data_IF_877693834182
#
_entry.id   IF_877693834182
#
_cell.length_a   1.000
_cell.length_b   1.000
_cell.length_c   1.000
_cell.angle_alpha   90.00
_cell.angle_beta   90.00
_cell.angle_gamma   90.00
#
_symmetry.space_group_name_H-M   'P 1'
#
loop_
_entity.id
_entity.type
_entity.pdbx_description
1 polymer ?
#
# COMPACT_ATOMS: atom_id res chain seq x y z
N UNK A 1 -1.25 11.19 3.82
CA UNK A 1 -1.44 11.53 5.21
C UNK A 1 -2.51 10.08 5.53
N UNK A 2 -3.45 10.62 4.57
CA UNK A 2 -4.69 9.05 4.20
C UNK A 2 -3.80 7.39 3.93
N UNK A 3 -2.79 6.84 3.14
CA UNK A 3 -2.25 5.98 3.13
C UNK A 3 -1.21 5.82 4.42
N UNK A 4 -1.01 6.76 4.71
CA UNK A 4 0.01 6.09 6.23
C UNK A 4 -0.84 6.38 7.27
N UNK A 5 -2.01 6.36 7.44
CA UNK A 5 -2.99 6.53 8.66
C UNK A 5 -3.12 5.03 8.92
N UNK A 6 -2.88 4.51 10.05
CA UNK A 6 -2.97 3.19 10.59
C UNK A 6 -4.58 2.35 10.49
N UNK A 7 -5.26 3.53 10.36
CA UNK A 7 -7.17 3.25 10.95
C UNK A 7 -7.50 2.99 9.42
N UNK A 8 -7.06 3.74 8.25
CA UNK A 8 -7.41 3.46 7.57
C UNK A 8 -7.17 2.18 6.40
N UNK A 9 -5.51 2.13 7.06
CA UNK A 9 -4.65 0.42 6.64
C UNK A 9 -5.61 -0.60 7.03
N UNK A 10 -6.00 -0.45 8.58
CA UNK A 10 -6.68 -1.58 9.29
C UNK A 10 -7.79 -1.51 8.63
N UNK A 11 -8.76 -0.69 8.50
CA UNK A 11 -9.76 -0.48 7.76
C UNK A 11 -10.13 -1.26 6.02
N UNK A 12 -9.37 -1.23 5.77
CA UNK A 12 -8.85 -1.85 4.46
C UNK A 12 -8.62 -3.03 4.28
N UNK A 13 -8.47 -4.00 5.39
CA UNK A 13 -7.87 -5.51 5.57
C UNK A 13 -6.63 -5.59 6.65
N UNK A 14 -5.86 -4.39 6.98
CA UNK A 14 -4.83 -4.42 7.35
C UNK A 14 -3.12 -5.16 6.61
N UNK A 15 -1.92 -5.11 7.63
CA UNK A 15 -0.73 -5.33 6.24
C UNK A 15 -1.18 -6.69 5.92
N UNK A 16 -1.59 -7.10 6.44
CA UNK A 16 -1.37 -9.14 6.12
C UNK A 16 -1.91 -9.51 4.51
N UNK A 17 -2.98 -8.31 4.95
CA UNK A 17 -3.90 -7.93 3.34
C UNK A 17 -3.48 -7.80 2.22
N UNK A 18 -2.74 -6.49 2.46
CA UNK A 18 -1.62 -6.06 1.73
C UNK A 18 -0.65 -6.97 1.26
N UNK A 19 0.01 -7.56 2.06
CA UNK A 19 1.02 -8.42 1.87
C UNK A 19 0.87 -9.91 0.76
N UNK A 20 -0.48 -10.03 1.12
CA UNK A 20 -1.21 -11.03 0.14
C UNK A 20 -1.09 -10.38 -1.40
N UNK A 21 -1.86 -8.91 -1.12
CA UNK A 21 -1.75 -8.33 -2.19
C UNK A 21 -0.61 -8.06 -3.38
N UNK A 22 0.29 -7.82 -2.71
CA UNK A 22 1.34 -7.81 -3.02
C UNK A 22 2.33 -8.94 -4.01
N UNK A 23 1.90 -10.10 -3.16
CA UNK A 23 2.03 -11.39 -4.02
C UNK A 23 1.81 -11.62 -5.01
N UNK A 24 0.64 -11.28 -5.46
CA UNK A 24 -0.20 -11.47 -7.06
C UNK A 24 0.94 -10.36 -7.96
N UNK A 25 1.36 -9.54 -7.60
CA UNK A 25 2.12 -8.80 -8.49
C UNK A 25 3.58 -9.35 -9.05
N UNK A 26 4.26 -8.88 -9.97
CA UNK A 26 5.37 -9.66 -10.16
C UNK A 26 6.47 -9.37 -10.03
N UNK A 27 7.72 -9.36 -9.86
CA UNK A 27 9.07 -9.31 -9.55
C UNK A 27 9.39 -8.03 -8.27
N UNK A 28 10.98 -7.92 -8.26
CA UNK A 28 11.73 -7.24 -7.49
C UNK A 28 11.03 -6.08 -7.54
N UNK A 29 10.88 -5.54 -5.73
CA UNK A 29 10.80 -3.87 -6.42
C UNK A 29 11.46 -3.01 -6.00
N UNK A 30 12.49 -3.72 -5.77
CA UNK A 30 13.89 -3.03 -5.48
C UNK A 30 15.26 -3.11 -6.23
N UNK A 31 15.58 -1.80 -6.85
CA UNK A 31 15.75 -1.50 -8.32
C UNK A 31 17.29 -1.67 -8.05
N UNK A 32 17.90 -1.28 -6.91
CA UNK A 32 19.52 -1.01 -6.96
C UNK A 32 20.19 -2.78 -6.22
N UNK A 33 19.61 -3.74 -6.98
CA UNK A 33 20.62 -4.98 -6.77
C UNK A 33 20.70 -5.30 -8.09
N UNK A 34 21.86 -5.59 -8.44
CA UNK A 34 22.56 -6.71 -9.54
C UNK A 34 21.86 -7.80 -9.75
N UNK A 35 21.55 -8.24 -9.09
CA UNK A 35 20.90 -9.59 -9.18
C UNK A 35 19.41 -9.88 -8.25
N UNK A 36 18.81 -10.72 -8.80
CA UNK A 36 17.43 -10.97 -7.72
C UNK A 36 17.04 -12.69 -7.80
N UNK A 37 16.66 -13.52 -6.67
CA UNK A 37 16.03 -14.29 -6.62
C UNK A 37 14.80 -14.60 -7.28
N UNK A 38 14.57 -16.01 -7.64
CA UNK A 38 13.30 -16.53 -7.77
C UNK A 38 12.15 -16.25 -6.77
N UNK A 39 12.44 -16.38 -5.32
CA UNK A 39 11.38 -16.70 -4.96
C UNK A 39 11.48 -15.16 -3.91
N UNK A 40 9.85 -14.86 -4.28
CA UNK A 40 9.35 -13.81 -3.39
C UNK A 40 9.00 -13.99 -2.18
N UNK A 41 9.03 -12.32 -1.48
CA UNK A 41 8.76 -12.56 -0.18
C UNK A 41 8.19 -11.07 -0.19
N UNK A 42 7.65 -11.13 0.88
CA UNK A 42 7.22 -9.32 1.76
C UNK A 42 7.92 -8.61 3.05
N UNK A 43 8.54 -7.46 2.54
CA UNK A 43 9.58 -7.11 4.03
C UNK A 43 8.09 -6.23 4.86
N UNK A 44 7.80 -6.22 6.23
CA UNK A 44 7.42 -4.80 6.74
C UNK A 44 7.90 -3.56 6.74
N UNK A 45 7.48 -2.81 6.90
CA UNK A 45 8.38 -1.42 6.42
C UNK A 45 7.11 -0.32 6.51
N UNK A 46 6.93 0.68 7.93
CA UNK A 46 5.97 1.55 7.97
C UNK A 46 6.17 2.36 6.87
N UNK A 47 4.62 2.58 6.22
CA UNK A 47 3.32 2.30 6.90
C UNK A 47 2.98 1.05 6.55
N UNK A 48 3.47 0.72 5.61
CA UNK A 48 2.92 -0.63 5.04
C UNK A 48 4.21 -2.07 4.84
N UNK A 49 4.13 -2.57 3.91
CA UNK A 49 4.94 -3.68 3.23
C UNK A 49 5.77 -3.19 1.85
N UNK A 50 6.78 -4.02 1.16
CA UNK A 50 7.51 -3.60 0.21
C UNK A 50 7.48 -5.20 -0.65
N UNK A 51 7.02 -5.85 -1.57
CA UNK A 51 7.41 -6.90 -2.32
C UNK A 51 9.02 -7.03 -2.39
N UNK A 52 9.51 -8.15 -2.42
CA UNK A 52 11.14 -8.21 -2.24
C UNK A 52 11.41 -9.50 -3.34
N UNK A 53 12.51 -9.67 -3.60
CA UNK A 53 13.20 -10.86 -3.44
C UNK A 53 13.82 -11.18 -2.41
N UNK A 54 13.68 -12.75 -2.18
CA UNK A 54 14.92 -13.31 -0.93
C UNK A 54 15.63 -12.47 -0.59
N UNK A 55 16.87 -12.54 -1.19
CA UNK A 55 17.91 -12.03 -1.49
C UNK A 55 17.70 -10.32 -1.13
N UNK A 56 16.90 -9.33 -2.05
CA UNK A 56 16.88 -8.04 -1.69
C UNK A 56 15.81 -7.84 -0.06
N UNK A 57 15.18 -8.76 0.52
CA UNK A 57 14.59 -8.84 1.55
C UNK A 57 16.08 -8.75 2.91
N UNK A 58 16.55 -10.08 2.59
CA UNK A 58 17.83 -10.11 3.53
C UNK A 58 18.97 -8.74 3.48
N UNK A 59 18.88 -8.09 2.42
CA UNK A 59 20.07 -7.27 2.18
C UNK A 59 19.08 -5.87 2.77
N UNK A 60 18.41 -5.60 3.05
CA UNK A 60 17.21 -4.22 2.92
C UNK A 60 16.66 -4.59 4.30
N UNK A 61 16.87 -5.71 5.06
CA UNK A 61 16.29 -6.07 6.44
C UNK A 61 16.79 -5.23 7.45
N UNK A 62 16.56 -4.72 8.68
CA UNK A 62 16.45 -3.76 9.41
C UNK A 62 16.97 -2.28 9.41
N UNK A 63 16.78 -2.04 7.53
CA UNK A 63 17.62 -0.62 7.25
C UNK A 63 16.04 0.21 7.36
N UNK A 64 16.10 1.49 7.47
CA UNK A 64 15.25 2.40 7.73
C UNK A 64 15.56 3.44 6.83
N UNK A 65 15.14 4.04 5.96
CA UNK A 65 15.70 4.76 4.48
C UNK A 65 14.29 5.11 4.58
N UNK A 66 13.85 7.34 4.10
CA UNK A 66 13.12 7.47 3.30
C UNK A 66 12.37 6.87 2.09
N UNK A 67 13.30 6.26 1.22
CA UNK A 67 12.78 5.40 0.14
C UNK A 67 12.34 4.16 0.51
N UNK A 68 12.98 3.00 1.47
CA UNK A 68 11.39 1.99 1.47
C UNK A 68 10.45 2.42 2.45
N UNK A 69 10.69 4.02 3.12
CA UNK A 69 9.46 4.16 3.81
C UNK A 69 8.54 4.82 2.30
N UNK A 70 8.73 5.34 1.43
CA UNK A 70 8.21 5.99 -0.01
C UNK A 70 7.68 4.39 -0.49
N UNK A 71 9.01 3.68 -0.82
CA UNK A 71 7.72 2.14 -1.49
C UNK A 71 6.52 1.59 -0.80
N UNK A 72 7.15 1.18 0.57
CA UNK A 72 5.91 0.86 1.34
C UNK A 72 4.69 1.48 1.27
N UNK A 73 4.79 3.45 1.17
CA UNK A 73 3.40 4.00 1.20
C UNK A 73 3.11 3.79 -0.14
N UNK A 74 3.63 3.82 -1.45
CA UNK A 74 3.34 3.53 -2.50
C UNK A 74 2.39 2.28 -2.57
N UNK A 75 3.10 1.47 -1.88
CA UNK A 75 2.05 0.41 -1.76
C UNK A 75 0.68 0.47 -0.94
N UNK A 76 1.03 0.86 -0.08
CA UNK A 76 -0.35 0.91 0.67
C UNK A 76 -1.71 2.25 0.21
N UNK A 77 -0.85 3.20 -0.80
CA UNK A 77 -1.92 3.77 -1.57
C UNK A 77 -2.29 3.22 -2.80
N UNK A 78 -1.75 1.97 -3.97
CA UNK A 78 -2.54 1.90 -4.77
C UNK A 78 -2.95 0.14 -4.42
N UNK A 79 -2.73 -0.65 -2.92
CA UNK A 79 -3.46 -1.27 -2.51
C UNK A 79 -4.81 -0.66 -2.03
N UNK A 80 -5.08 0.64 -0.75
CA UNK A 80 -5.81 1.17 -0.55
C UNK A 80 -6.98 1.23 -1.34
N UNK A 81 -6.80 2.10 -2.62
CA UNK A 81 -7.46 2.69 -3.49
C UNK A 81 -7.87 1.29 -4.26
N UNK A 82 -7.13 0.06 -4.28
CA UNK A 82 -8.11 -1.37 -5.09
C UNK A 82 -9.21 -1.83 -4.10
N UNK A 83 -8.57 -1.42 -2.80
CA UNK A 83 -9.71 -1.82 -2.01
C UNK A 83 -10.99 -0.80 -1.73
N UNK A 84 -10.97 0.08 -2.06
CA UNK A 84 -11.79 1.46 -2.27
C UNK A 84 -12.77 1.13 -3.96
N UNK A 85 -12.03 1.32 -4.10
CA UNK A 85 -13.00 0.83 -6.10
C UNK A 85 -13.85 -0.65 -6.12
N UNK A 86 -12.91 -2.02 -4.84
CA UNK A 86 -13.88 -2.81 -5.01
C UNK A 86 -15.05 -2.59 -3.98
N UNK A 87 -14.66 -2.17 -3.00
CA UNK A 87 -15.97 -1.66 -2.02
C UNK A 87 -17.32 -1.13 -2.67
N UNK A 88 -16.82 0.20 -3.67
CA UNK A 88 -17.70 0.90 -3.97
C UNK A 88 -18.40 -0.11 -5.92
N UNK A 89 -18.02 -0.98 -5.53
CA UNK A 89 -18.34 -1.92 -6.43
C UNK A 89 -17.89 -1.90 -8.25
N UNK A 90 -16.69 -0.89 -8.05
CA UNK A 90 -16.06 -0.04 -9.57
C UNK A 90 -15.59 -1.84 -9.64
N UNK A 91 -15.73 -1.73 -11.66
CA UNK A 91 -14.56 -2.75 -12.07
C UNK A 91 -13.27 -2.30 -11.65
N UNK A 92 -11.94 -3.33 -12.28
CA UNK A 92 -10.44 -3.19 -12.21
C UNK A 92 -9.89 -2.08 -13.29
N UNK A 93 -10.67 -1.67 -13.61
CA UNK A 93 -10.03 -0.32 -15.13
C UNK A 93 -10.65 1.18 -14.31
N UNK A 94 -11.47 1.32 -13.14
CA UNK A 94 -12.16 2.40 -12.73
C UNK A 94 -10.76 3.13 -11.77
N UNK A 95 -10.38 4.30 -11.78
CA UNK A 95 -9.43 4.94 -11.33
C UNK A 95 -10.10 5.69 -10.35
N UNK A 96 -10.14 5.18 -8.90
CA UNK A 96 -10.73 5.66 -7.69
C UNK A 96 -10.40 7.50 -8.05
N UNK A 97 -11.76 8.11 -7.73
CA UNK A 97 -11.37 9.74 -7.86
C UNK A 97 -11.33 10.07 -6.67
N UNK A 98 -11.01 11.50 -5.99
CA UNK A 98 -10.94 11.83 -4.61
C UNK A 98 -12.40 11.91 -4.44
N UNK A 99 -13.40 12.20 -4.81
CA UNK A 99 -14.46 12.19 -3.95
C UNK A 99 -15.03 10.85 -3.43
N UNK A 100 -14.61 9.82 -4.34
CA UNK A 100 -15.25 8.45 -4.11
C UNK A 100 -14.29 7.90 -3.02
N UNK A 101 -13.12 8.42 -2.56
CA UNK A 101 -12.11 7.96 -1.51
C UNK A 101 -12.75 8.70 -0.48
N UNK A 102 -13.27 9.70 -0.40
CA UNK A 102 -13.84 11.21 0.51
C UNK A 102 -15.05 10.00 0.92
N UNK A 103 -15.76 9.61 0.02
CA UNK A 103 -17.09 9.23 0.34
C UNK A 103 -16.64 7.86 1.13
N UNK A 104 -16.11 6.68 0.89
CA UNK A 104 -15.42 5.51 1.29
C UNK A 104 -14.58 5.89 2.74
N UNK A 105 -14.21 7.18 3.08
CA UNK A 105 -13.95 7.30 4.30
C UNK A 105 -14.57 7.81 5.42
N UNK A 106 -16.03 8.76 5.02
CA UNK A 106 -16.69 8.96 5.91
C UNK A 106 -17.74 8.00 5.71
N UNK A 107 -17.99 6.79 5.17
CA UNK A 107 -18.62 5.60 5.42
C UNK A 107 -18.42 5.06 6.04
N UNK A 108 -16.93 4.43 6.79
CA UNK A 108 -16.12 3.68 7.19
C UNK A 108 -15.87 4.28 8.74
N UNK A 109 -16.34 5.55 9.21
CA UNK A 109 -16.33 6.43 10.04
C UNK A 109 -14.59 6.50 10.18
N UNK A 110 -13.99 6.92 8.89
CA UNK A 110 -12.09 7.23 8.79
C UNK A 110 -12.61 9.12 8.57
N UNK A 111 -13.95 9.65 9.02
CA UNK A 111 -13.48 11.41 8.37
C UNK A 111 -11.96 12.23 8.80
N UNK A 112 -11.58 11.35 10.25
CA UNK A 112 -10.10 12.40 10.42
C UNK A 112 -9.23 11.82 9.56
N UNK A 113 -9.21 11.04 8.92
CA UNK A 113 -8.23 11.06 7.54
C UNK A 113 -8.17 11.77 6.29
N UNK A 114 -9.52 12.66 6.48
CA UNK A 114 -9.62 12.77 5.02
C UNK A 114 -8.61 14.42 4.70
N UNK A 115 -8.05 13.68 3.30
CA UNK A 115 -7.14 14.84 2.76
C UNK A 115 -7.68 16.49 3.08
N UNK A 116 -6.85 17.42 3.31
CA UNK A 116 -7.18 18.99 3.85
C UNK A 116 -7.55 19.13 2.43
N UNK A 117 -7.04 19.01 0.70
CA UNK A 117 -7.32 18.89 0.16
C UNK A 117 -9.21 18.89 -0.08
N UNK A 118 -9.49 18.10 0.39
CA UNK A 118 -11.31 17.43 0.41
C UNK A 118 -12.37 18.59 1.43
N UNK A 119 -11.46 19.45 2.40
CA UNK A 119 -12.23 20.36 3.35
C UNK A 119 -12.29 21.45 2.53
N UNK A 120 -12.22 21.79 1.62
CA UNK A 120 -12.29 22.94 0.36
C UNK A 120 -13.46 22.47 -0.25
#
# INVERSE_FOLDING_TARGET
>A
AVFRNEAVIRRAGGVECLESWLLREKGCQWPHSDWHSENMTTMRHAPGAIRLCWHCDNQLRDQFTERLESMATDNCAHWVLSVVRRDLGFDDSHVVTMPELCWWLVRNDLADALPESAAR
#
